data_IF_936514330269
#
_entry.id   IF_936514330269
#
_cell.length_a   1.000
_cell.length_b   1.000
_cell.length_c   1.000
_cell.angle_alpha   90.00
_cell.angle_beta   90.00
_cell.angle_gamma   90.00
#
_symmetry.space_group_name_H-M   'P 1'
#
loop_
_entity.id
_entity.type
_entity.pdbx_description
1 polymer ?
#
# COMPACT_ATOMS: atom_id res chain seq x y z
N UNK A 1 2.93 12.23 17.98
CA UNK A 1 1.81 13.98 17.72
C UNK A 1 1.25 14.16 18.92
N UNK A 2 0.76 13.19 19.39
CA UNK A 2 -0.21 13.46 20.83
C UNK A 2 0.76 13.66 21.77
N UNK A 3 1.92 12.84 22.29
CA UNK A 3 2.87 13.40 23.27
C UNK A 3 3.69 14.93 22.93
N UNK A 4 3.59 15.30 21.41
CA UNK A 4 4.06 16.76 21.24
C UNK A 4 2.96 17.19 21.90
N UNK A 5 1.84 17.39 21.53
CA UNK A 5 0.23 18.09 21.84
C UNK A 5 0.49 18.30 22.97
N UNK A 6 0.59 17.31 24.03
CA UNK A 6 0.15 17.23 25.48
C UNK A 6 1.80 17.87 25.85
N UNK A 7 2.71 17.94 25.51
CA UNK A 7 3.65 18.60 26.05
C UNK A 7 3.90 20.10 25.92
N UNK A 8 2.92 20.69 24.80
CA UNK A 8 2.36 21.79 24.53
C UNK A 8 1.95 22.39 25.31
N UNK A 9 0.61 21.25 25.73
CA UNK A 9 -0.29 22.00 26.95
C UNK A 9 0.05 22.44 28.07
N UNK A 10 0.92 21.58 28.80
CA UNK A 10 1.58 21.02 29.93
C UNK A 10 2.74 21.93 29.76
N UNK A 11 3.28 22.84 28.85
CA UNK A 11 4.37 23.67 29.02
C UNK A 11 3.85 25.16 29.70
N UNK A 12 4.36 25.53 30.91
CA UNK A 12 4.49 26.84 30.85
C UNK A 12 5.12 28.20 30.32
N UNK A 13 6.11 27.74 29.27
CA UNK A 13 6.36 29.03 28.40
C UNK A 13 5.69 29.04 27.22
N UNK A 14 4.61 28.04 26.83
CA UNK A 14 3.59 28.01 25.81
C UNK A 14 2.63 29.46 25.83
N UNK A 15 1.86 29.72 24.66
CA UNK A 15 1.36 31.08 25.19
C UNK A 15 -0.01 30.49 25.27
N UNK A 16 -1.43 30.74 26.01
CA UNK A 16 -2.62 30.68 26.37
C UNK A 16 -3.28 30.17 24.66
N UNK A 17 -3.00 30.92 23.30
CA UNK A 17 -3.57 30.73 21.78
C UNK A 17 -2.58 29.06 21.70
N UNK A 18 -1.30 28.97 22.00
CA UNK A 18 -1.04 27.46 21.42
C UNK A 18 -1.87 26.55 22.50
N UNK A 19 -1.30 26.67 23.44
CA UNK A 19 -2.33 25.73 24.32
C UNK A 19 -3.81 25.11 23.98
N UNK A 20 -4.20 25.98 23.63
CA UNK A 20 -6.00 25.97 23.13
C UNK A 20 -5.75 25.14 21.64
N UNK A 21 -4.91 25.41 20.42
CA UNK A 21 -4.30 25.08 19.00
C UNK A 21 -4.26 23.32 19.10
N UNK A 22 -3.55 23.21 20.59
CA UNK A 22 -2.73 22.26 20.62
C UNK A 22 -3.94 21.10 21.64
N UNK A 23 -4.67 21.94 22.43
CA UNK A 23 -5.81 21.42 23.01
C UNK A 23 -7.18 20.67 21.94
N UNK A 24 -7.38 21.25 21.23
CA UNK A 24 -8.13 21.07 19.55
C UNK A 24 -7.53 20.29 19.28
N UNK A 25 -6.34 19.71 18.50
CA UNK A 25 -6.10 19.16 17.97
C UNK A 25 -6.19 17.75 18.82
N UNK A 26 -5.44 17.73 20.29
CA UNK A 26 -5.87 16.42 20.91
C UNK A 26 -7.51 16.09 21.06
N UNK A 27 -8.03 16.92 21.04
CA UNK A 27 -9.37 16.64 21.01
C UNK A 27 -10.07 15.69 19.68
N UNK A 28 -9.51 16.21 18.11
CA UNK A 28 -9.41 15.76 17.19
C UNK A 28 -8.74 14.30 16.96
N UNK A 29 -7.84 13.57 17.66
CA UNK A 29 -7.36 12.32 17.72
C UNK A 29 -7.52 12.01 19.14
N UNK A 30 -9.05 12.04 19.72
CA UNK A 30 -9.67 10.96 20.30
C UNK A 30 -10.37 9.80 19.27
N UNK A 31 -10.28 8.21 19.76
CA UNK A 31 -10.49 7.52 19.29
C UNK A 31 -12.01 7.30 18.78
N UNK A 32 -12.77 8.18 19.79
CA UNK A 32 -14.29 8.69 19.47
C UNK A 32 -14.40 9.36 18.28
N UNK A 33 -13.92 10.78 18.00
CA UNK A 33 -13.90 11.42 17.14
C UNK A 33 -13.39 11.05 15.60
N UNK A 34 -11.89 10.38 15.66
CA UNK A 34 -11.81 9.50 14.41
C UNK A 34 -12.66 8.19 14.57
N UNK A 35 -13.53 7.59 15.21
CA UNK A 35 -14.37 6.72 14.48
C UNK A 35 -15.76 7.34 13.70
N UNK A 36 -16.10 8.30 14.34
CA UNK A 36 -16.93 9.38 13.84
C UNK A 36 -17.19 10.10 12.49
N UNK A 37 -15.85 10.53 12.36
CA UNK A 37 -15.06 10.90 10.97
C UNK A 37 -14.90 9.91 10.10
N UNK A 38 -14.67 8.50 10.20
CA UNK A 38 -15.51 7.53 9.50
C UNK A 38 -16.36 6.91 8.90
N UNK A 39 -17.01 7.06 9.85
CA UNK A 39 -18.93 6.73 9.69
C UNK A 39 -19.43 7.58 8.96
N UNK A 40 -19.05 9.10 9.33
CA UNK A 40 -19.68 10.15 7.94
C UNK A 40 -18.52 10.17 6.85
N UNK A 41 -17.49 9.26 6.61
CA UNK A 41 -17.14 9.42 5.28
C UNK A 41 -18.42 7.91 4.86
N UNK A 42 -18.32 6.86 5.29
CA UNK A 42 -18.67 5.53 4.97
C UNK A 42 -20.16 6.10 4.15
N UNK A 43 -21.11 6.85 5.13
CA UNK A 43 -22.07 7.35 4.77
C UNK A 43 -22.50 8.01 3.59
N UNK A 44 -21.84 9.18 3.46
CA UNK A 44 -21.60 9.94 2.29
C UNK A 44 -21.02 9.20 1.11
N UNK A 45 -20.33 8.22 0.96
CA UNK A 45 -20.04 7.53 0.15
C UNK A 45 -21.18 6.09 -0.40
N UNK A 46 -21.82 5.93 0.45
CA UNK A 46 -23.32 4.93 0.42
C UNK A 46 -24.21 5.89 -0.28
N UNK A 47 -24.68 7.48 0.41
CA UNK A 47 -25.17 7.88 0.03
C UNK A 47 -24.84 8.68 -1.95
N UNK A 48 -23.46 8.62 -1.93
CA UNK A 48 -23.32 8.95 -3.56
C UNK A 48 -23.60 8.18 -4.12
N UNK A 49 -22.87 6.39 -4.26
CA UNK A 49 -23.50 5.24 -4.53
C UNK A 49 -24.94 4.89 -5.25
N UNK A 50 -25.79 5.65 -4.00
CA UNK A 50 -27.78 5.47 -4.11
C UNK A 50 -27.93 6.47 -5.34
N UNK A 51 -27.18 7.32 -5.09
CA UNK A 51 -27.19 8.77 -6.39
C UNK A 51 -27.35 8.28 -7.78
N UNK A 52 -26.35 7.57 -7.81
CA UNK A 52 -25.36 7.22 -9.50
C UNK A 52 -26.08 6.02 -9.60
N UNK A 53 -26.92 4.95 -8.67
CA UNK A 53 -27.83 3.93 -8.69
C UNK A 53 -29.33 4.56 -9.56
N UNK A 54 -29.73 5.72 -8.89
CA UNK A 54 -30.85 5.98 -8.77
C UNK A 54 -30.54 7.08 -10.64
N UNK A 55 -29.96 7.58 -10.59
CA UNK A 55 -29.34 7.92 -12.12
C UNK A 55 -28.97 7.37 -12.78
N UNK A 56 -28.47 5.96 -13.06
CA UNK A 56 -28.07 5.01 -13.68
C UNK A 56 -29.26 4.14 -14.32
N UNK A 57 -30.73 4.09 -13.41
CA UNK A 57 -31.68 3.01 -12.90
C UNK A 57 -31.12 1.78 -13.34
N UNK A 58 -30.20 1.84 -12.58
CA UNK A 58 -29.45 0.00 -11.91
C UNK A 58 -29.90 -0.18 -10.88
N UNK A 59 -29.98 -1.50 -10.45
CA UNK A 59 -30.22 -2.29 -8.79
C UNK A 59 -29.20 -2.38 -8.23
N UNK A 60 -27.92 -2.57 -9.33
CA UNK A 60 -26.41 -2.52 -8.70
C UNK A 60 -25.51 -2.22 -9.52
N UNK A 61 -24.41 -1.53 -9.31
CA UNK A 61 -23.43 -1.10 -9.96
C UNK A 61 -22.38 -2.56 -10.12
N UNK A 62 -22.30 -2.83 -10.97
CA UNK A 62 -21.86 -4.02 -11.46
C UNK A 62 -20.97 -3.90 -12.78
N UNK A 63 -19.13 -4.61 -13.14
CA UNK A 63 -18.79 -4.26 -14.79
C UNK A 63 -20.00 -4.20 -15.34
N UNK A 64 -20.70 -5.15 -15.95
CA UNK A 64 -21.76 -5.07 -16.58
C UNK A 64 -22.63 -4.17 -16.90
N UNK A 65 -23.32 -3.44 -15.81
CA UNK A 65 -23.54 -2.11 -15.71
C UNK A 65 -22.77 -1.38 -16.08
N UNK A 66 -21.95 -0.87 -16.10
CA UNK A 66 -20.48 -0.25 -17.17
C UNK A 66 -20.54 -0.26 -18.30
N UNK A 67 -20.46 -1.56 -18.02
CA UNK A 67 -19.96 -1.83 -19.94
C UNK A 67 -20.85 -1.38 -20.74
N UNK A 68 -22.68 -1.44 -20.67
CA UNK A 68 -23.53 -1.46 -21.44
C UNK A 68 -23.67 -0.01 -21.06
N UNK A 69 -23.88 0.81 -20.15
CA UNK A 69 -23.67 2.11 -20.40
C UNK A 69 -22.47 3.14 -21.29
N UNK A 70 -21.52 2.39 -20.93
CA UNK A 70 -20.39 2.69 -21.83
C UNK A 70 -20.23 2.79 -23.61
N UNK A 71 -21.29 1.49 -23.78
CA UNK A 71 -21.08 1.26 -25.03
C UNK A 71 -22.22 2.16 -25.80
N UNK A 72 -23.29 2.53 -24.78
CA UNK A 72 -24.25 3.24 -25.56
C UNK A 72 -24.29 4.29 -25.09
N UNK A 73 -23.86 5.60 -23.57
CA UNK A 73 -23.47 6.40 -23.93
C UNK A 73 -22.19 7.07 -24.16
N UNK A 74 -20.98 6.55 -24.11
CA UNK A 74 -19.55 6.99 -24.44
C UNK A 74 -19.67 7.48 -26.32
N UNK A 75 -20.15 6.94 -26.84
CA UNK A 75 -19.97 7.60 -28.66
C UNK A 75 -21.18 8.72 -28.47
N UNK A 76 -22.13 8.68 -28.21
CA UNK A 76 -22.88 10.27 -28.45
C UNK A 76 -21.84 11.19 -27.05
N UNK A 77 -21.48 11.05 -26.30
CA UNK A 77 -21.20 12.46 -25.41
C UNK A 77 -20.14 12.60 -26.21
N UNK A 78 -18.94 12.00 -26.73
CA UNK A 78 -17.65 11.84 -27.94
C UNK A 78 -18.01 12.62 -29.19
N UNK A 79 -19.20 12.22 -29.74
CA UNK A 79 -19.82 13.11 -31.04
C UNK A 79 -20.22 14.35 -30.45
N UNK A 80 -21.13 14.51 -29.36
CA UNK A 80 -21.66 16.20 -29.08
C UNK A 80 -20.07 16.99 -29.12
N UNK A 81 -18.99 16.28 -28.60
CA UNK A 81 -17.95 16.91 -28.22
C UNK A 81 -16.92 16.61 -29.30
N UNK A 82 -16.91 16.17 -30.48
CA UNK A 82 -16.19 15.99 -31.68
C UNK A 82 -14.86 15.57 -31.77
N UNK A 83 -15.26 14.54 -30.46
CA UNK A 83 -13.55 13.51 -30.36
C UNK A 83 -14.00 12.36 -30.99
N UNK A 84 -12.71 12.28 -31.51
CA UNK A 84 -12.86 10.88 -32.41
C UNK A 84 -12.29 9.48 -31.43
N UNK A 85 -13.07 8.36 -31.40
CA UNK A 85 -13.09 7.30 -30.39
C UNK A 85 -13.33 6.21 -31.45
N UNK A 86 -12.96 5.20 -31.35
CA UNK A 86 -13.02 3.71 -31.80
C UNK A 86 -13.57 2.91 -30.43
N UNK A 87 -14.85 3.42 -30.81
CA UNK A 87 -15.88 2.47 -29.63
C UNK A 87 -15.54 0.85 -29.56
N UNK A 88 -15.58 0.25 -31.02
CA UNK A 88 -15.88 -1.02 -31.07
C UNK A 88 -14.42 -1.63 -30.57
N UNK A 89 -13.26 -1.20 -30.59
CA UNK A 89 -11.57 -1.62 -29.71
C UNK A 89 -11.85 -1.62 -28.49
N UNK A 90 -12.92 -0.59 -27.69
CA UNK A 90 -12.90 -0.16 -26.65
C UNK A 90 -14.04 -1.77 -26.04
N UNK A 91 -14.67 -1.58 -26.49
CA UNK A 91 -15.88 -2.90 -26.66
C UNK A 91 -15.40 -3.97 -26.71
N UNK A 92 -14.35 -4.12 -27.68
CA UNK A 92 -13.51 -5.49 -27.77
C UNK A 92 -12.68 -5.73 -26.64
N UNK A 93 -11.80 -5.14 -25.81
CA UNK A 93 -10.71 -5.08 -25.12
C UNK A 93 -11.36 -5.59 -23.62
N UNK A 94 -13.20 -5.14 -23.93
CA UNK A 94 -13.41 -4.70 -22.60
C UNK A 94 -14.64 -6.24 -21.90
N UNK A 95 -15.02 -6.77 -23.65
CA UNK A 95 -16.11 -8.02 -23.26
C UNK A 95 -15.94 -8.70 -23.06
N UNK A 96 -14.33 -9.58 -22.63
CA UNK A 96 -14.14 -10.87 -21.53
C UNK A 96 -14.38 -10.33 -20.56
N UNK A 97 -14.37 -9.39 -19.79
CA UNK A 97 -15.23 -9.01 -17.99
C UNK A 97 -16.65 -8.83 -18.48
N UNK A 98 -17.61 -8.58 -19.23
CA UNK A 98 -18.61 -8.69 -19.57
C UNK A 98 -19.32 -9.91 -19.62
N UNK A 99 -20.96 -10.15 -19.60
CA UNK A 99 -21.81 -11.28 -19.68
C UNK A 99 -21.06 -12.24 -20.42
N UNK A 100 -21.29 -13.36 -20.16
CA UNK A 100 -20.69 -14.75 -20.96
C UNK A 100 -19.09 -14.68 -21.00
N UNK A 101 -18.20 -13.87 -20.70
CA UNK A 101 -16.80 -13.76 -21.11
C UNK A 101 -16.21 -14.68 -20.31
N UNK A 102 -14.44 -14.55 -20.44
CA UNK A 102 -13.79 -15.51 -19.81
C UNK A 102 -13.77 -14.98 -18.48
N UNK A 103 -13.92 -13.66 -18.10
CA UNK A 103 -13.93 -13.06 -16.78
C UNK A 103 -14.67 -12.13 -16.24
N UNK A 104 -15.79 -12.85 -15.92
CA UNK A 104 -17.22 -12.27 -16.11
C UNK A 104 -17.62 -12.19 -14.81
N UNK A 105 -16.61 -13.18 -14.25
CA UNK A 105 -17.02 -13.28 -12.44
C UNK A 105 -16.03 -12.73 -11.28
N UNK A 106 -14.67 -11.96 -12.37
CA UNK A 106 -13.75 -11.41 -11.71
C UNK A 106 -14.23 -9.96 -11.23
N UNK A 107 -15.16 -9.56 -12.55
CA UNK A 107 -16.23 -8.09 -11.76
C UNK A 107 -17.37 -8.00 -11.44
N UNK A 108 -17.84 -8.66 -11.60
CA UNK A 108 -19.42 -8.97 -11.56
C UNK A 108 -19.76 -9.42 -10.42
N UNK A 109 -18.88 -10.56 -9.47
CA UNK A 109 -19.02 -11.18 -8.51
C UNK A 109 -20.18 -10.38 -7.27
N UNK A 110 -20.38 -10.44 -6.23
CA UNK A 110 -21.46 -9.56 -5.50
C UNK A 110 -19.91 -9.44 -4.25
N UNK A 111 -19.97 -8.08 -4.46
CA UNK A 111 -18.66 -7.86 -3.18
C UNK A 111 -18.85 -8.50 -2.08
N UNK A 112 -17.91 -8.74 -1.65
CA UNK A 112 -17.56 -9.44 -0.59
C UNK A 112 -17.27 -7.72 0.89
N UNK A 113 -18.37 -7.82 1.02
CA UNK A 113 -18.65 -6.46 2.24
C UNK A 113 -17.67 -6.34 3.53
N UNK A 114 -17.62 -8.18 3.76
CA UNK A 114 -16.39 -8.37 5.14
C UNK A 114 -15.02 -7.93 4.43
N UNK A 115 -14.70 -8.29 3.36
CA UNK A 115 -13.54 -7.87 2.98
C UNK A 115 -12.62 -6.15 3.70
N UNK A 116 -13.94 -5.41 3.67
CA UNK A 116 -13.10 -4.17 4.45
C UNK A 116 -12.92 -4.48 6.29
N UNK A 117 -14.29 -4.64 6.37
CA UNK A 117 -13.65 -5.97 8.49
C UNK A 117 -12.83 -5.99 8.45
N UNK A 118 -12.07 -7.48 7.63
CA UNK A 118 -11.12 -8.29 7.55
C UNK A 118 -9.94 -7.51 8.42
N UNK A 119 -9.30 -8.22 9.47
CA UNK A 119 -7.68 -7.11 10.06
C UNK A 119 -6.62 -7.68 9.28
N UNK A 120 -6.76 -9.23 8.89
CA UNK A 120 -5.38 -9.83 8.03
C UNK A 120 -6.10 -10.06 6.52
N UNK A 121 -5.68 -9.87 5.82
CA UNK A 121 -5.77 -9.87 4.10
C UNK A 121 -4.63 -10.37 3.48
N UNK A 122 -4.45 -11.56 2.53
CA UNK A 122 -3.40 -11.82 1.64
C UNK A 122 -4.11 -11.99 0.77
N UNK A 123 -3.16 -11.09 -0.16
CA UNK A 123 -3.81 -11.08 -1.88
C UNK A 123 -2.32 -12.37 -2.38
N UNK A 124 -3.30 -13.80 -2.52
CA UNK A 124 -1.91 -14.33 -3.21
C UNK A 124 -2.17 -14.62 -5.18
N UNK A 125 -1.30 -14.07 -5.58
CA UNK A 125 -0.88 -13.31 -7.11
C UNK A 125 0.26 -14.21 -8.01
N UNK A 126 0.24 -15.21 -7.87
CA UNK A 126 1.15 -16.42 -8.25
C UNK A 126 0.25 -16.52 -9.81
N UNK A 127 -0.76 -17.26 -9.51
CA UNK A 127 -1.81 -17.63 -10.77
C UNK A 127 -1.60 -17.15 -11.57
N UNK A 128 -1.84 -15.78 -11.43
CA UNK A 128 -2.40 -14.37 -12.42
C UNK A 128 -1.09 -13.67 -12.83
N UNK A 129 0.10 -13.73 -12.45
CA UNK A 129 1.64 -12.65 -12.56
C UNK A 129 1.64 -12.41 -14.16
N UNK A 130 1.51 -13.65 -14.63
CA UNK A 130 1.78 -13.98 -16.00
C UNK A 130 0.48 -13.66 -16.89
N UNK A 131 -0.39 -13.47 -16.73
CA UNK A 131 -1.50 -12.99 -17.29
C UNK A 131 -1.39 -11.93 -17.54
N UNK A 132 -0.99 -11.15 -18.91
CA UNK A 132 -0.99 -9.50 -19.15
C UNK A 132 -2.41 -8.49 -19.15
N UNK A 133 -3.42 -9.48 -19.05
CA UNK A 133 -5.07 -9.03 -18.63
C UNK A 133 -5.54 -9.10 -17.28
N UNK A 134 -5.23 -10.49 -16.91
CA UNK A 134 -5.61 -10.46 -15.04
C UNK A 134 -4.67 -9.30 -14.19
N UNK A 135 -3.55 -9.75 -14.09
CA UNK A 135 -2.51 -8.80 -13.52
C UNK A 135 -2.52 -7.52 -13.27
N UNK A 136 -2.59 -6.86 -14.46
CA UNK A 136 -3.21 -5.57 -13.86
C UNK A 136 -4.11 -5.28 -12.87
N UNK A 137 -5.54 -6.01 -13.58
CA UNK A 137 -6.50 -5.29 -12.76
C UNK A 137 -6.96 -5.79 -11.69
N UNK A 138 -6.24 -6.95 -11.21
CA UNK A 138 -6.40 -7.92 -9.79
C UNK A 138 -4.93 -6.74 -9.11
N UNK A 139 -3.97 -5.97 -9.74
CA UNK A 139 -3.27 -5.05 -9.11
C UNK A 139 -3.94 -3.53 -8.74
N UNK A 140 -4.73 -3.59 -9.60
CA UNK A 140 -5.95 -1.76 -10.04
C UNK A 140 -6.70 -2.29 -8.14
N UNK A 141 -7.49 -3.65 -8.18
CA UNK A 141 -8.33 -3.93 -7.15
C UNK A 141 -7.82 -3.75 -5.83
N UNK A 142 -6.46 -4.33 -5.44
CA UNK A 142 -5.42 -4.35 -4.18
C UNK A 142 -5.36 -2.91 -4.03
N UNK A 143 -4.88 -2.15 -4.83
CA UNK A 143 -4.61 -1.13 -4.89
C UNK A 143 -5.35 0.01 -4.44
N UNK A 144 -6.88 -0.39 -4.83
CA UNK A 144 -8.06 0.31 -4.49
C UNK A 144 -8.75 0.25 -3.02
N UNK A 145 -8.80 -1.05 -2.61
CA UNK A 145 -8.80 -2.12 -1.43
C UNK A 145 -8.04 -1.30 -0.19
N UNK A 146 -6.97 -0.98 -0.50
CA UNK A 146 -5.89 -0.69 0.58
C UNK A 146 -5.94 0.62 0.38
N UNK A 147 -5.88 1.54 -0.09
CA UNK A 147 -6.18 2.76 -0.29
C UNK A 147 -7.52 3.29 0.22
N UNK A 148 -8.69 2.97 0.23
CA UNK A 148 -9.75 3.14 0.61
C UNK A 148 -10.27 2.49 2.52
N UNK A 149 -9.02 0.81 2.56
CA UNK A 149 -8.51 0.96 3.73
C UNK A 149 -8.01 1.80 4.69
N UNK A 150 -6.54 2.51 4.11
CA UNK A 150 -5.72 3.25 4.77
C UNK A 150 -6.56 4.72 4.90
N UNK A 151 -7.33 5.10 3.75
CA UNK A 151 -8.24 6.49 4.26
C UNK A 151 -9.54 6.33 4.79
N UNK A 152 -10.32 5.63 4.84
CA UNK A 152 -11.48 5.33 5.66
C UNK A 152 -11.46 4.74 6.97
N UNK A 153 -10.66 3.72 7.17
CA UNK A 153 -10.67 2.82 8.56
C UNK A 153 -9.64 3.59 9.16
N UNK A 154 -10.07 3.74 10.79
CA UNK A 154 -9.31 3.87 11.96
C UNK A 154 -8.27 2.94 12.31
N UNK A 155 -7.40 3.92 13.12
CA UNK A 155 -5.94 2.47 13.49
C UNK A 155 -5.29 2.56 12.52
N UNK A 156 -4.15 1.70 12.92
CA UNK A 156 -2.86 1.35 12.18
C UNK A 156 -3.18 0.62 11.55
N UNK A 157 -2.95 0.56 9.92
CA UNK A 157 -2.33 -0.22 8.48
C UNK A 157 -1.37 -0.38 8.67
N UNK A 158 -0.80 -1.63 7.62
CA UNK A 158 0.13 -2.42 6.85
C UNK A 158 0.40 -2.57 5.95
N UNK A 159 0.89 -2.48 4.59
CA UNK A 159 0.66 -3.18 3.37
C UNK A 159 2.40 -3.85 3.70
N UNK A 160 2.38 -5.23 3.33
CA UNK A 160 3.39 -5.61 2.73
C UNK A 160 3.76 -6.18 0.99
N UNK A 161 4.33 -5.71 0.56
CA UNK A 161 4.49 -6.21 -0.88
C UNK A 161 5.84 -7.22 -0.91
N UNK A 162 5.91 -8.66 -1.17
CA UNK A 162 6.66 -9.33 -1.23
C UNK A 162 6.88 -9.86 -2.60
N UNK A 163 7.82 -9.90 -3.09
CA UNK A 163 8.67 -10.09 -4.01
C UNK A 163 8.25 -8.76 -5.07
N UNK A 164 8.69 -7.50 -4.42
CA UNK A 164 8.16 -6.41 -4.66
C UNK A 164 8.98 -5.80 -6.37
N UNK A 165 9.86 -6.20 -6.56
CA UNK A 165 10.18 -6.07 -7.86
C UNK A 165 9.65 -6.71 -9.01
N UNK A 166 8.52 -7.52 -8.54
CA UNK A 166 7.34 -7.78 -9.91
C UNK A 166 6.52 -7.01 -10.21
N UNK A 167 6.12 -6.22 -8.83
CA UNK A 167 5.24 -5.34 -8.64
C UNK A 167 5.72 -4.37 -9.19
N UNK A 168 7.51 -3.66 -9.01
CA UNK A 168 7.98 -2.24 -9.13
C UNK A 168 8.04 -2.26 -11.30
N UNK A 169 7.78 -3.59 -11.80
CA UNK A 169 7.91 -3.70 -13.15
C UNK A 169 7.10 -2.78 -14.04
N UNK A 170 6.03 -2.98 -13.34
CA UNK A 170 5.07 -1.85 -14.05
C UNK A 170 5.26 -0.75 -13.74
N UNK A 171 4.79 0.25 -14.56
CA UNK A 171 4.42 1.54 -14.13
C UNK A 171 3.75 2.26 -12.75
N UNK A 172 2.82 1.71 -13.22
CA UNK A 172 1.48 2.07 -12.72
C UNK A 172 1.42 1.59 -11.41
N UNK A 173 2.20 0.72 -11.08
CA UNK A 173 2.16 0.11 -9.75
C UNK A 173 3.50 0.58 -9.04
N UNK A 174 4.61 0.92 -9.70
CA UNK A 174 6.17 1.82 -9.49
C UNK A 174 5.27 3.49 -8.78
N UNK A 175 4.59 3.90 -9.73
CA UNK A 175 4.13 5.31 -9.42
C UNK A 175 2.98 4.65 -7.76
N UNK A 176 2.33 3.99 -8.33
CA UNK A 176 1.63 3.43 -6.61
C UNK A 176 2.37 3.53 -5.61
N UNK A 177 3.25 2.73 -5.49
CA UNK A 177 4.14 2.18 -4.30
C UNK A 177 5.08 3.65 -4.00
N UNK A 178 5.59 4.82 -5.00
CA UNK A 178 5.85 5.98 -4.51
C UNK A 178 4.97 6.86 -4.32
N UNK A 179 3.35 6.57 -4.53
CA UNK A 179 2.76 7.74 -3.55
C UNK A 179 2.50 7.34 -2.26
N UNK A 180 2.63 5.49 -1.94
CA UNK A 180 2.18 5.39 -0.53
C UNK A 180 3.27 5.65 0.13
N UNK A 181 4.45 5.50 -0.26
CA UNK A 181 6.02 5.98 0.46
C UNK A 181 5.70 7.43 0.72
N UNK A 182 5.22 8.10 -0.23
CA UNK A 182 5.33 9.21 0.34
C UNK A 182 3.48 10.10 1.27
N UNK A 183 3.03 8.83 1.68
CA UNK A 183 1.80 9.63 1.89
C UNK A 183 1.00 8.68 3.09
N UNK A 184 1.57 7.72 3.00
CA UNK A 184 0.74 5.96 3.57
C UNK A 184 0.96 6.93 5.55
N UNK A 185 2.00 7.10 5.89
CA UNK A 185 2.36 7.91 7.34
C UNK A 185 1.02 8.80 7.70
N UNK A 186 0.74 9.79 6.69
CA UNK A 186 -0.52 10.57 7.13
C UNK A 186 -2.01 9.83 7.28
N UNK A 187 -2.21 8.63 6.94
CA UNK A 187 -3.52 8.31 7.07
C UNK A 187 -2.87 6.78 8.26
N UNK A 188 -1.83 6.69 9.23
CA UNK A 188 -1.34 6.00 10.43
C UNK A 188 -1.09 4.70 9.46
N UNK A 189 -0.86 4.78 8.30
CA UNK A 189 -0.76 3.18 7.53
C UNK A 189 1.18 3.19 7.62
N UNK A 190 1.75 2.22 6.90
CA UNK A 190 2.74 1.97 7.15
C UNK A 190 3.03 0.99 6.05
N UNK A 191 4.26 1.05 5.06
CA UNK A 191 4.07 0.08 3.82
C UNK A 191 5.46 -0.10 4.00
N UNK A 192 5.73 -2.16 4.00
CA UNK A 192 6.64 -2.50 3.60
C UNK A 192 7.03 -2.99 2.17
N UNK A 193 8.30 -3.50 1.82
CA UNK A 193 8.64 -4.20 0.68
C UNK A 193 9.43 -5.12 0.96
N UNK A 194 9.51 -6.11 0.66
CA UNK A 194 10.41 -7.10 0.79
C UNK A 194 11.32 -7.75 -0.89
N UNK A 195 12.35 -7.49 -0.84
CA UNK A 195 12.92 -8.50 -2.01
C UNK A 195 13.57 -9.41 -1.53
N UNK A 196 14.60 -9.92 -2.75
CA UNK A 196 16.00 -10.67 -2.65
C UNK A 196 17.23 -10.02 -2.95
N UNK A 197 17.45 -9.23 -3.75
CA UNK A 197 18.70 -8.25 -4.22
C UNK A 197 17.69 -6.56 -4.10
N UNK A 198 18.78 -5.52 -3.52
CA UNK A 198 18.69 -3.96 -3.41
C UNK A 198 18.35 -4.23 -4.49
N UNK A 199 19.14 -4.57 -5.84
CA UNK A 199 18.65 -3.96 -7.14
C UNK A 199 17.64 -4.14 -8.24
N UNK A 200 16.83 -4.55 -7.58
CA UNK A 200 15.33 -4.74 -7.35
C UNK A 200 14.85 -3.72 -7.40
N UNK A 201 15.13 -3.22 -6.26
CA UNK A 201 14.16 -1.58 -5.84
C UNK A 201 15.20 -0.58 -6.81
N UNK A 202 16.60 -0.40 -6.81
CA UNK A 202 17.37 0.62 -7.19
C UNK A 202 17.50 0.48 -9.10
N UNK A 203 17.35 -0.63 -9.56
CA UNK A 203 17.09 -0.48 -11.14
C UNK A 203 15.69 0.37 -11.34
N UNK A 204 15.38 0.79 -10.33
CA UNK A 204 13.51 1.60 -10.88
C UNK A 204 13.83 2.98 -10.59
N UNK A 205 14.13 3.72 -11.60
CA UNK A 205 14.37 5.26 -10.91
C UNK A 205 13.00 5.92 -10.36
N UNK A 206 11.81 5.46 -11.18
CA UNK A 206 10.94 5.88 -10.31
C UNK A 206 10.30 5.55 -9.00
N UNK A 207 10.69 4.74 -8.67
CA UNK A 207 10.53 3.79 -6.88
C UNK A 207 11.73 3.94 -6.01
N UNK A 208 12.77 3.95 -6.23
CA UNK A 208 14.37 4.14 -5.40
C UNK A 208 14.56 5.22 -4.41
N UNK A 209 14.06 6.46 -5.00
CA UNK A 209 14.66 7.30 -4.26
C UNK A 209 12.78 7.66 -2.87
N UNK A 210 12.03 7.25 -3.83
CA UNK A 210 11.00 6.86 -3.20
C UNK A 210 10.93 6.19 -1.93
N UNK A 211 11.17 4.88 -2.11
CA UNK A 211 11.50 3.54 -0.74
C UNK A 211 12.51 4.31 -0.27
N UNK A 212 13.90 4.39 -0.66
CA UNK A 212 14.58 4.48 -0.08
C UNK A 212 14.98 6.11 0.46
N UNK A 213 14.45 6.75 1.00
CA UNK A 213 14.48 8.44 0.99
C UNK A 213 13.19 8.32 2.45
N UNK A 214 12.32 7.19 2.14
CA UNK A 214 10.73 7.25 3.27
C UNK A 214 10.72 6.09 3.59
N UNK A 215 12.21 5.20 3.99
CA UNK A 215 12.08 4.15 4.60
C UNK A 215 12.65 4.82 5.83
N UNK A 216 11.72 4.12 7.23
CA UNK A 216 12.16 4.64 8.38
C UNK A 216 13.16 3.46 8.87
N UNK A 217 12.89 2.00 8.75
CA UNK A 217 13.34 0.93 9.11
C UNK A 217 13.96 0.30 7.89
N UNK A 218 15.37 -0.29 8.19
CA UNK A 218 15.53 -1.40 6.82
C UNK A 218 16.15 -2.61 7.90
N UNK A 219 15.27 -3.94 7.01
CA UNK A 219 15.64 -5.23 7.30
C UNK A 219 16.88 -5.76 6.83
N UNK A 220 17.81 -6.35 6.63
CA UNK A 220 18.61 -6.91 6.20
C UNK A 220 18.92 -8.70 7.21
N UNK A 221 18.66 -9.73 6.07
CA UNK A 221 19.08 -11.05 6.28
C UNK A 221 20.26 -11.16 5.93
N UNK A 222 20.85 -12.02 6.54
CA UNK A 222 21.88 -12.84 5.43
C UNK A 222 22.78 -12.50 4.43
N UNK A 223 23.73 -10.99 4.18
CA UNK A 223 24.10 -10.90 2.84
C UNK A 223 25.61 -11.56 2.66
N UNK A 224 25.81 -12.91 3.20
CA UNK A 224 27.42 -13.43 2.53
C UNK A 224 27.30 -13.53 1.57
N UNK A 225 25.97 -13.60 0.58
CA UNK A 225 26.50 -13.85 -0.68
C UNK A 225 26.98 -12.63 -1.52
N UNK A 226 26.62 -11.57 -0.89
CA UNK A 226 26.51 -10.31 -1.77
C UNK A 226 27.90 -9.73 -1.59
N UNK A 227 28.88 -10.53 -0.81
CA UNK A 227 30.27 -9.58 0.32
C UNK A 227 31.06 -9.20 -1.00
N UNK A 228 31.23 -9.41 -2.22
CA UNK A 228 32.15 -8.76 -3.33
C UNK A 228 31.04 -7.37 -4.07
N UNK A 229 29.77 -7.54 -3.78
CA UNK A 229 28.71 -6.46 -4.41
C UNK A 229 28.43 -5.79 -3.13
N UNK A 230 29.13 -5.57 -2.12
CA UNK A 230 27.99 -5.19 -0.68
C UNK A 230 28.24 -3.62 -0.75
N UNK A 231 29.38 -2.65 -1.47
CA UNK A 231 29.69 -1.57 -1.22
C UNK A 231 28.29 -0.75 -2.02
N UNK A 232 27.71 -1.50 -3.20
CA UNK A 232 26.32 -0.88 -3.43
C UNK A 232 25.00 -0.23 -2.67
N UNK A 233 25.30 -1.70 -2.19
CA UNK A 233 24.15 -1.84 -0.48
C UNK A 233 24.69 -0.92 0.69
N UNK A 234 25.78 -0.69 0.79
CA UNK A 234 25.94 0.35 2.03
C UNK A 234 25.77 1.24 1.76
N UNK A 235 26.44 2.21 0.51
CA UNK A 235 25.73 3.05 -0.64
C UNK A 235 24.90 3.37 -0.54
N UNK A 236 23.82 2.94 -0.98
CA UNK A 236 22.80 2.68 -1.12
C UNK A 236 21.37 3.15 -0.11
N UNK A 237 22.20 2.72 1.40
CA UNK A 237 21.23 2.50 2.55
C UNK A 237 22.29 3.27 3.45
N UNK A 238 23.06 3.84 3.18
CA UNK A 238 24.07 4.83 4.08
C UNK A 238 24.53 4.07 5.41
N UNK A 239 25.09 2.84 5.19
CA UNK A 239 25.58 1.81 6.64
C UNK A 239 26.99 2.67 6.61
N UNK A 240 27.20 2.41 7.53
CA UNK A 240 28.26 2.35 8.46
C UNK A 240 29.26 1.75 8.39
N UNK A 241 30.66 1.48 8.56
CA UNK A 241 31.28 0.33 8.33
C UNK A 241 31.42 -0.59 9.93
N UNK A 242 30.67 0.14 11.14
CA UNK A 242 30.35 -0.47 12.15
C UNK A 242 28.90 -1.63 11.69
N UNK A 243 28.12 -0.94 10.83
CA UNK A 243 26.73 -1.51 10.29
C UNK A 243 27.14 -2.78 9.64
N UNK A 244 28.12 -2.60 8.89
CA UNK A 244 28.51 -3.59 7.79
C UNK A 244 28.84 -5.00 8.54
N UNK A 245 30.00 -4.54 9.29
CA UNK A 245 30.41 -5.76 10.45
C UNK A 245 29.27 -6.27 11.12
N UNK A 246 28.61 -5.73 11.79
CA UNK A 246 27.04 -6.22 12.11
C UNK A 246 26.67 -7.01 11.38
N UNK A 247 26.10 -6.91 10.15
CA UNK A 247 25.53 -7.58 9.28
C UNK A 247 26.53 -9.21 8.51
N UNK A 248 27.57 -8.80 8.53
CA UNK A 248 28.46 -10.20 8.31
C UNK A 248 28.97 -10.78 9.34
N UNK A 249 27.84 -10.47 10.80
CA UNK A 249 27.81 -11.85 11.17
C UNK A 249 26.36 -12.67 11.60
N UNK A 250 25.32 -11.78 10.89
CA UNK A 250 24.31 -12.64 11.09
C UNK A 250 24.16 -14.08 10.57
N UNK A 251 23.51 -15.18 11.15
CA UNK A 251 23.70 -16.37 11.21
C UNK A 251 25.18 -17.17 11.41
N UNK A 252 26.54 -16.05 12.04
CA UNK A 252 27.71 -17.24 12.49
C UNK A 252 27.57 -17.73 14.02
N UNK A 253 26.47 -17.60 14.71
CA UNK A 253 26.39 -17.84 16.18
C UNK A 253 26.02 -19.63 15.68
N UNK A 254 26.39 -20.41 16.38
CA UNK A 254 25.90 -21.69 16.31
C UNK A 254 24.58 -21.73 17.64
N UNK A 255 23.61 -22.45 16.97
CA UNK A 255 22.55 -22.90 17.91
C UNK A 255 22.58 -23.75 19.05
N UNK A 256 23.38 -23.38 20.39
CA UNK A 256 23.77 -23.91 21.49
C UNK A 256 22.64 -24.92 21.78
N UNK A 257 22.59 -25.95 22.16
CA UNK A 257 21.79 -26.92 22.82
C UNK A 257 21.04 -26.85 24.13
N UNK A 258 19.49 -26.88 23.74
CA UNK A 258 19.06 -26.55 24.37
C UNK A 258 18.38 -25.08 24.64
N UNK A 259 18.31 -24.28 23.18
CA UNK A 259 17.76 -23.09 22.42
C UNK A 259 16.94 -23.45 21.74
N UNK A 260 15.91 -22.80 21.53
CA UNK A 260 14.88 -22.77 19.94
C UNK A 260 16.01 -22.38 19.06
N UNK A 261 15.58 -23.16 17.93
CA UNK A 261 16.12 -22.56 16.66
C UNK A 261 15.89 -20.96 16.54
N UNK A 262 16.95 -20.28 16.23
CA UNK A 262 17.27 -18.67 15.79
C UNK A 262 17.23 -18.56 14.60
N UNK A 263 17.04 -17.32 13.55
CA UNK A 263 17.50 -16.84 13.19
C UNK A 263 17.74 -15.07 13.27
N UNK A 264 18.85 -14.46 12.74
CA UNK A 264 19.05 -13.77 13.16
C UNK A 264 19.19 -12.29 11.70
N UNK A 265 18.24 -11.22 12.74
CA UNK A 265 18.10 -9.96 11.66
C UNK A 265 19.11 -8.54 12.09
N UNK A 266 19.18 -8.07 10.65
CA UNK A 266 19.45 -6.58 11.28
C UNK A 266 18.58 -5.83 10.65
N UNK A 267 18.77 -5.28 11.86
CA UNK A 267 17.52 -3.63 11.65
C UNK A 267 18.17 -2.53 11.91
N UNK A 268 18.19 -1.61 11.26
CA UNK A 268 18.83 0.13 10.91
C UNK A 268 17.58 0.64 11.37
N UNK A 269 17.33 1.76 11.85
CA UNK A 269 16.06 2.47 12.55
C UNK A 269 17.22 4.19 12.36
N UNK A 270 17.00 4.83 11.33
CA UNK A 270 17.40 5.91 11.46
C UNK A 270 19.27 5.84 11.87
N UNK A 271 20.15 6.21 12.85
CA UNK A 271 21.17 6.27 13.06
C UNK A 271 21.43 5.00 14.17
N UNK A 272 20.65 4.28 14.82
CA UNK A 272 20.74 3.31 15.31
C UNK A 272 20.33 1.97 14.26
N UNK A 273 21.31 0.76 14.93
CA UNK A 273 21.19 -0.66 14.19
C UNK A 273 21.82 -1.24 15.38
N UNK A 274 20.99 -2.80 15.34
CA UNK A 274 20.81 -3.84 15.63
C UNK A 274 20.98 -4.98 14.92
N UNK A 275 21.65 -6.28 15.60
CA UNK A 275 21.11 -7.91 15.38
C UNK A 275 20.57 -7.92 15.83
N UNK A 276 19.06 -8.64 15.60
CA UNK A 276 18.72 -9.42 16.48
C UNK A 276 18.11 -11.32 16.31
N UNK A 277 18.04 -12.01 17.31
CA UNK A 277 17.17 -13.14 16.91
C UNK A 277 16.24 -13.26 16.66
N UNK A 278 15.52 -13.95 15.85
CA UNK A 278 14.07 -14.40 16.05
C UNK A 278 14.40 -15.77 16.03
N UNK A 279 13.28 -16.00 16.83
CA UNK A 279 13.28 -17.37 17.16
C UNK A 279 12.23 -18.01 16.29
N UNK A 280 12.24 -19.20 15.48
CA UNK A 280 11.34 -19.91 14.77
C UNK A 280 10.73 -21.06 16.03
N UNK A 281 8.99 -21.00 15.46
CA UNK A 281 8.00 -21.62 16.47
C UNK A 281 8.71 -23.29 15.76
#
# INVERSE_FOLDING_TARGET
>A
LREKLTAVVNDSGSTEGEKERARNQLVRLTPEIIENNYLARVERQLEYMERQKKKLKVKELKFNSYYEFAIERIPQILAEQNISFITSDFAAILKPFYKNGEFENILNNDTDATLFEKKFIVFEIDKIKDSATLAPIITLIIMDVFTQKMRLKPGRKCLVIEEAWKAIATPTMADYIKYLFKTARKHWAMVGVVTQEIQDITSSEIVKDAIINNSGVFMLLDQSKFKDKFDDIKSTLSLSDIDCRKIFTINRLENKEGRSPFKEVFIKRGLESEVYGVEEP
#
